data_IF_607671123558
#
_entry.id   IF_607671123558
#
_cell.length_a   1.000
_cell.length_b   1.000
_cell.length_c   1.000
_cell.angle_alpha   90.00
_cell.angle_beta   90.00
_cell.angle_gamma   90.00
#
_symmetry.space_group_name_H-M   'P 1'
#
loop_
_entity.id
_entity.type
_entity.pdbx_description
1 polymer ?
#
# COMPACT_ATOMS: atom_id res chain seq x y z
N UNK A 1 40.27 -25.04 -55.48
CA UNK A 1 39.07 -24.88 -54.51
C UNK A 1 39.78 -24.44 -53.19
N UNK A 2 39.64 -22.90 -52.56
CA UNK A 2 39.78 -22.81 -51.21
C UNK A 2 38.52 -22.53 -50.96
N UNK A 3 38.46 -23.49 -49.77
CA UNK A 3 37.92 -24.32 -48.69
C UNK A 3 37.76 -22.61 -47.74
N UNK A 4 36.84 -22.13 -47.50
CA UNK A 4 36.50 -20.97 -46.42
C UNK A 4 36.00 -21.71 -44.98
N UNK A 5 36.82 -21.56 -43.83
CA UNK A 5 35.85 -21.83 -42.87
C UNK A 5 35.30 -20.62 -42.22
N UNK A 6 33.87 -20.49 -41.92
CA UNK A 6 33.17 -19.75 -41.11
C UNK A 6 33.19 -20.13 -39.73
N UNK A 7 33.79 -19.25 -38.81
CA UNK A 7 34.19 -19.33 -37.67
C UNK A 7 32.64 -18.61 -36.95
N UNK A 8 31.73 -19.51 -36.36
CA UNK A 8 30.70 -19.04 -36.06
C UNK A 8 31.29 -18.76 -34.57
N UNK A 9 31.20 -17.51 -34.26
CA UNK A 9 30.64 -16.47 -33.03
C UNK A 9 30.13 -16.88 -32.58
N UNK A 10 29.55 -17.93 -31.43
CA UNK A 10 28.74 -18.25 -30.60
C UNK A 10 28.29 -16.73 -29.38
N UNK A 11 28.10 -15.59 -30.03
CA UNK A 11 27.45 -14.72 -28.55
C UNK A 11 26.98 -15.43 -28.01
N UNK A 12 27.12 -16.22 -26.50
CA UNK A 12 26.19 -16.34 -25.40
C UNK A 12 26.28 -14.57 -25.00
N UNK A 13 24.68 -14.32 -25.07
CA UNK A 13 24.80 -13.11 -24.22
C UNK A 13 23.84 -13.86 -23.42
N UNK A 14 25.04 -14.25 -22.30
CA UNK A 14 24.84 -13.19 -20.64
C UNK A 14 24.68 -12.17 -20.60
N UNK A 15 23.30 -12.03 -20.19
CA UNK A 15 22.22 -10.69 -20.00
C UNK A 15 22.26 -11.25 -18.29
N UNK A 16 23.82 -10.51 -17.76
CA UNK A 16 24.11 -10.73 -16.63
C UNK A 16 22.91 -9.41 -15.80
N UNK A 17 21.30 -9.94 -15.85
CA UNK A 17 20.63 -9.42 -14.79
C UNK A 17 21.73 -9.09 -13.75
N UNK A 18 22.35 -8.08 -12.66
CA UNK A 18 21.81 -8.30 -11.95
C UNK A 18 20.57 -8.10 -10.84
N UNK A 19 20.25 -9.52 -10.23
CA UNK A 19 18.70 -9.20 -10.10
C UNK A 19 19.25 -8.52 -8.83
N UNK A 20 18.56 -7.67 -8.38
CA UNK A 20 18.84 -6.65 -7.26
C UNK A 20 17.84 -8.00 -5.95
N UNK A 21 19.02 -8.00 -5.32
CA UNK A 21 18.04 -9.30 -4.31
C UNK A 21 17.08 -8.70 -3.63
N UNK A 22 16.40 -7.55 -4.13
CA UNK A 22 15.47 -7.08 -3.27
C UNK A 22 14.06 -7.29 -3.63
N UNK A 23 12.92 -7.09 -2.82
CA UNK A 23 11.31 -7.26 -3.25
C UNK A 23 11.01 -5.83 -2.56
N UNK A 24 10.37 -5.25 -3.38
CA UNK A 24 9.40 -4.30 -3.18
C UNK A 24 8.02 -4.23 -2.40
N UNK A 25 7.56 -3.90 -0.99
CA UNK A 25 6.54 -3.57 -0.21
C UNK A 25 6.11 -2.29 0.01
N UNK A 26 5.03 -2.54 0.03
CA UNK A 26 4.33 -0.88 -0.42
C UNK A 26 2.70 -1.07 0.21
N UNK A 27 2.48 0.22 -0.19
CA UNK A 27 0.72 0.75 0.70
C UNK A 27 0.55 1.74 -1.01
N UNK A 28 -0.95 1.29 -1.08
CA UNK A 28 -2.16 2.39 -1.99
C UNK A 28 -3.20 2.26 -1.62
N UNK A 29 -3.38 3.23 -1.14
CA UNK A 29 -5.40 3.69 -0.58
C UNK A 29 -5.68 3.94 -2.44
N UNK A 30 -6.20 3.31 -2.95
CA UNK A 30 -7.27 3.49 -4.28
C UNK A 30 -8.29 3.38 -3.95
N UNK A 31 -8.64 5.19 -4.51
CA UNK A 31 -9.90 5.96 -3.51
C UNK A 31 -11.26 5.29 -4.34
N UNK A 32 -11.83 5.04 -3.51
CA UNK A 32 -13.48 4.27 -3.93
C UNK A 32 -13.24 3.38 -4.89
N UNK A 33 -12.32 2.13 -4.97
CA UNK A 33 -11.87 1.53 -6.48
C UNK A 33 -13.20 0.76 -6.54
N UNK A 34 -13.98 0.27 -7.62
CA UNK A 34 -13.86 1.21 -8.56
C UNK A 34 -14.38 2.25 -8.92
N UNK A 35 -15.78 2.55 -8.12
CA UNK A 35 -16.70 4.27 -8.10
C UNK A 35 -16.68 4.34 -7.28
N UNK A 36 -15.81 5.38 -7.43
CA UNK A 36 -15.62 7.02 -7.00
C UNK A 36 -16.29 7.67 -7.79
N UNK A 37 -17.39 8.14 -7.58
CA UNK A 37 -18.64 8.89 -8.22
C UNK A 37 -19.47 9.71 -7.47
N UNK A 38 -20.23 10.62 -8.36
CA UNK A 38 -21.09 11.40 -7.72
C UNK A 38 -22.40 10.15 -6.96
N UNK A 39 -22.45 8.88 -6.85
CA UNK A 39 -23.38 7.79 -6.20
C UNK A 39 -23.90 7.21 -7.14
N UNK A 40 -24.24 7.48 -8.59
CA UNK A 40 -24.83 6.69 -9.04
C UNK A 40 -24.07 4.90 -9.76
N UNK A 41 -22.70 5.13 -9.89
CA UNK A 41 -22.20 4.07 -9.75
C UNK A 41 -21.98 3.30 -8.43
N UNK A 42 -21.90 3.88 -7.36
CA UNK A 42 -22.20 3.63 -6.07
C UNK A 42 -23.06 2.64 -5.77
N UNK A 43 -24.32 3.48 -5.80
CA UNK A 43 -25.72 2.61 -5.44
C UNK A 43 -25.61 0.94 -6.13
N UNK A 44 -24.93 0.71 -7.98
CA UNK A 44 -24.74 -0.21 -8.20
C UNK A 44 -24.21 -1.20 -7.34
N UNK A 45 -23.07 -0.83 -6.45
CA UNK A 45 -22.58 -1.75 -5.13
C UNK A 45 -22.99 -1.79 -3.88
N UNK A 46 -24.31 -0.99 -3.82
CA UNK A 46 -25.37 -1.21 -2.48
C UNK A 46 -25.06 -0.20 -1.62
N UNK A 47 -23.98 0.61 -2.32
CA UNK A 47 -23.69 1.81 -1.11
C UNK A 47 -24.74 3.05 -1.82
N UNK A 48 -25.20 3.26 -0.71
CA UNK A 48 -25.99 4.75 -0.22
C UNK A 48 -25.35 5.49 0.70
N UNK A 49 -24.61 6.62 0.49
CA UNK A 49 -23.75 7.61 1.38
C UNK A 49 -24.73 9.02 1.05
N UNK A 50 -25.08 9.48 2.20
CA UNK A 50 -25.82 10.72 2.45
C UNK A 50 -24.84 12.22 1.71
N UNK A 51 -23.53 11.66 1.61
CA UNK A 51 -22.61 12.31 1.07
C UNK A 51 -21.25 11.98 -0.06
N UNK A 52 -21.80 11.53 -1.04
CA UNK A 52 -20.78 10.65 -1.99
C UNK A 52 -19.83 11.20 -2.32
N UNK A 53 -18.70 10.81 -2.24
CA UNK A 53 -17.27 11.78 -2.82
C UNK A 53 -17.97 12.16 -4.19
N UNK A 54 -17.03 13.04 -4.56
CA UNK A 54 -16.92 13.76 -5.99
C UNK A 54 -15.79 13.36 -6.69
N UNK A 55 -15.93 13.55 -7.52
CA UNK A 55 -15.47 12.65 -9.08
C UNK A 55 -15.72 11.53 -9.90
N UNK A 56 -14.98 10.94 -11.24
CA UNK A 56 -15.03 10.08 -11.75
C UNK A 56 -14.47 8.72 -11.39
N UNK A 57 -15.35 7.74 -12.19
CA UNK A 57 -15.24 6.30 -11.42
C UNK A 57 -13.51 6.08 -11.99
N UNK A 58 -12.71 4.74 -10.95
CA UNK A 58 -11.46 4.61 -11.48
C UNK A 58 -11.67 4.41 -12.71
N UNK A 59 -10.12 4.66 -13.84
CA UNK A 59 -10.38 4.68 -14.67
C UNK A 59 -9.45 2.94 -14.75
N UNK A 60 -9.66 2.06 -14.68
CA UNK A 60 -9.12 1.22 -14.39
C UNK A 60 -7.87 0.39 -15.25
N UNK A 61 -7.98 0.92 -16.52
CA UNK A 61 -6.60 0.32 -17.24
C UNK A 61 -5.54 1.67 -17.01
N UNK A 62 -5.96 2.93 -16.43
CA UNK A 62 -4.92 3.68 -16.02
C UNK A 62 -4.45 3.76 -14.94
N UNK A 63 -4.93 2.89 -13.93
CA UNK A 63 -4.78 2.23 -12.72
C UNK A 63 -3.62 1.24 -12.88
N UNK A 64 -3.91 -0.18 -13.84
CA UNK A 64 -2.78 -0.97 -13.98
C UNK A 64 -1.71 -0.53 -15.01
N UNK A 65 -1.84 0.40 -15.55
CA UNK A 65 -0.69 0.76 -16.19
C UNK A 65 0.13 1.36 -14.95
N UNK A 66 -0.12 2.14 -13.91
CA UNK A 66 0.29 2.72 -13.08
C UNK A 66 0.74 1.82 -11.94
N UNK A 67 0.10 1.26 -12.09
CA UNK A 67 0.69 -0.50 -11.38
C UNK A 67 1.33 -1.55 -11.75
N UNK A 68 1.68 -1.48 -12.97
CA UNK A 68 2.65 -2.38 -13.83
C UNK A 68 4.36 -1.47 -14.18
N UNK A 69 4.21 -0.50 -13.89
CA UNK A 69 5.60 0.63 -14.02
C UNK A 69 6.26 0.67 -12.42
N UNK A 70 5.00 0.23 -11.26
CA UNK A 70 6.13 0.13 -10.04
C UNK A 70 6.40 -1.42 -10.15
N UNK A 71 6.23 -2.37 -10.38
CA UNK A 71 6.94 -3.38 -10.25
C UNK A 71 6.72 -3.80 -8.80
N UNK A 72 5.49 -3.66 -7.91
CA UNK A 72 5.59 -3.65 -6.46
C UNK A 72 5.17 -5.42 -6.21
N UNK A 73 5.73 -6.36 -5.49
CA UNK A 73 5.42 -7.69 -5.05
C UNK A 73 4.25 -7.97 -4.22
N UNK A 74 4.42 -6.87 -3.27
CA UNK A 74 3.34 -6.82 -2.03
C UNK A 74 2.87 -5.14 -2.18
N UNK A 75 1.98 -4.82 -2.11
CA UNK A 75 0.96 -3.49 -2.32
C UNK A 75 -0.54 -4.63 -0.88
N UNK A 76 -0.03 -3.56 -0.14
CA UNK A 76 -1.39 -3.41 0.87
C UNK A 76 -2.68 -2.25 0.44
N UNK A 77 -3.89 -2.82 0.00
CA UNK A 77 -4.49 -1.59 -0.89
C UNK A 77 -5.62 -1.36 0.29
N UNK A 78 -6.45 -0.16 -0.13
CA UNK A 78 -7.11 0.54 0.81
C UNK A 78 -8.20 1.18 -0.19
N UNK A 79 -9.78 1.47 0.46
CA UNK A 79 -11.02 1.62 -0.30
C UNK A 79 -11.11 0.59 -1.08
N UNK A 80 -10.64 -0.67 -1.11
CA UNK A 80 -11.53 -1.17 -2.33
C UNK A 80 -12.75 -2.29 -1.90
N UNK A 81 -13.68 -1.47 -3.14
CA UNK A 81 -15.43 -1.96 -2.93
C UNK A 81 -15.56 -3.10 -3.77
N UNK A 82 -14.85 -3.59 -5.02
CA UNK A 82 -14.70 -4.53 -5.50
C UNK A 82 -13.48 -5.34 -5.64
N UNK A 83 -12.83 -6.04 -4.74
CA UNK A 83 -11.67 -7.29 -4.21
C UNK A 83 -12.06 -8.30 -5.74
N UNK A 84 -12.59 -8.85 -6.41
CA UNK A 84 -12.92 -9.81 -7.02
C UNK A 84 -12.42 -9.03 -8.37
N UNK A 85 -12.95 -8.02 -8.71
CA UNK A 85 -12.39 -7.07 -10.04
C UNK A 85 -11.29 -6.37 -9.70
N UNK A 86 -10.83 -6.03 -8.96
CA UNK A 86 -9.23 -5.56 -8.53
C UNK A 86 -8.47 -6.85 -8.94
N UNK A 87 -8.64 -8.29 -8.41
CA UNK A 87 -7.61 -9.31 -8.69
C UNK A 87 -7.78 -9.94 -10.01
N UNK A 88 -9.27 -9.67 -10.57
CA UNK A 88 -9.03 -10.07 -11.58
C UNK A 88 -8.24 -9.28 -12.79
N UNK A 89 -8.78 -7.96 -12.31
CA UNK A 89 -7.83 -7.08 -13.78
C UNK A 89 -6.39 -6.93 -13.46
N UNK A 90 -5.94 -7.27 -12.04
CA UNK A 90 -4.72 -7.53 -11.41
C UNK A 90 -3.82 -8.90 -12.33
N UNK A 91 -4.39 -9.65 -12.28
CA UNK A 91 -4.51 -10.91 -13.28
C UNK A 91 -3.62 -10.85 -14.67
N UNK A 92 -5.22 -10.23 -15.38
CA UNK A 92 -4.85 -9.44 -16.49
C UNK A 92 -3.88 -8.53 -16.98
N UNK A 93 -3.50 -7.73 -15.85
CA UNK A 93 -2.54 -6.72 -16.77
C UNK A 93 -1.20 -7.04 -16.26
N UNK A 94 -1.07 -7.37 -14.66
CA UNK A 94 0.13 -7.49 -14.49
C UNK A 94 0.69 -9.14 -14.53
N UNK A 95 -0.60 -10.28 -14.33
CA UNK A 95 0.27 -11.57 -14.62
C UNK A 95 -0.39 -12.57 -14.07
N UNK A 96 -1.27 -13.99 -14.20
CA UNK A 96 -1.90 -14.58 -13.67
C UNK A 96 -1.39 -14.95 -12.24
N UNK A 97 -0.28 -15.07 -12.04
CA UNK A 97 0.66 -15.26 -10.52
C UNK A 97 0.10 -13.94 -9.32
N UNK A 98 -0.43 -12.77 -10.13
CA UNK A 98 -0.62 -11.78 -8.94
C UNK A 98 -2.45 -12.26 -8.62
N UNK A 99 -2.11 -12.36 -7.08
CA UNK A 99 -3.59 -12.81 -6.06
C UNK A 99 -4.22 -11.53 -4.58
N UNK A 100 -5.02 -11.55 -5.07
CA UNK A 100 -5.94 -10.93 -4.00
C UNK A 100 -6.00 -11.40 -2.92
N UNK A 101 -5.85 -11.18 -1.74
CA UNK A 101 -6.65 -11.33 -0.33
C UNK A 101 -6.84 -10.07 0.22
N UNK A 102 -7.97 -10.12 1.06
CA UNK A 102 -8.55 -9.56 1.63
C UNK A 102 -9.49 -9.41 3.15
N UNK A 103 -9.72 -8.39 3.76
CA UNK A 103 -10.47 -8.70 4.78
C UNK A 103 -11.63 -8.59 4.51
N UNK A 104 -12.83 -9.27 4.84
CA UNK A 104 -14.38 -9.34 4.53
C UNK A 104 -15.12 -8.65 5.74
N UNK A 105 -14.71 -8.19 6.77
CA UNK A 105 -15.22 -7.70 7.91
C UNK A 105 -14.97 -6.33 7.24
N UNK A 106 -15.69 -5.65 8.28
CA UNK A 106 -15.65 -3.85 8.22
C UNK A 106 -16.82 -3.23 7.26
N UNK A 107 -17.00 -2.44 6.85
CA UNK A 107 -17.94 -1.80 5.66
C UNK A 107 -17.66 -1.95 4.15
N UNK A 108 -18.76 -1.27 3.45
CA UNK A 108 -18.56 -1.43 2.00
C UNK A 108 -16.72 -1.14 0.76
N UNK A 109 -16.05 -0.73 2.10
CA UNK A 109 -14.78 -0.72 1.58
C UNK A 109 -13.89 -1.50 2.17
N UNK A 110 -13.22 -2.55 1.58
CA UNK A 110 -11.89 -2.85 1.85
C UNK A 110 -10.90 -2.91 1.98
N UNK A 111 -9.79 -3.64 3.30
CA UNK A 111 -8.08 -3.41 3.06
C UNK A 111 -7.87 -4.79 2.86
N UNK A 112 -6.64 -4.94 2.16
CA UNK A 112 -6.03 -6.08 1.63
C UNK A 112 -4.66 -5.90 1.28
N UNK A 113 -4.48 -7.30 0.25
CA UNK A 113 -3.21 -7.06 -0.27
C UNK A 113 -2.93 -7.91 -1.73
N UNK A 114 -2.81 -7.06 -2.65
CA UNK A 114 -2.36 -7.57 -3.89
C UNK A 114 -0.69 -7.50 -4.00
N UNK A 115 -0.73 -9.44 -3.72
CA UNK A 115 0.87 -9.34 -4.49
C UNK A 115 0.95 -10.83 -6.09
N UNK A 116 2.64 -10.68 -5.89
CA UNK A 116 3.39 -11.47 -6.57
C UNK A 116 3.62 -13.40 -6.25
N UNK A 117 2.55 -14.28 -6.69
CA UNK A 117 2.81 -15.28 -6.05
C UNK A 117 4.01 -15.91 -7.10
N UNK A 118 4.03 -15.43 -7.53
CA UNK A 118 5.47 -15.99 -8.07
C UNK A 118 7.25 -15.57 -7.40
N UNK A 119 6.75 -15.00 -6.82
CA UNK A 119 8.09 -14.01 -5.52
C UNK A 119 7.22 -14.51 -4.50
N UNK A 120 6.58 -14.44 -3.63
CA UNK A 120 6.04 -14.54 -2.26
C UNK A 120 4.84 -15.55 -2.01
N UNK A 121 5.69 -16.70 -1.32
CA UNK A 121 4.65 -17.49 -0.78
C UNK A 121 3.53 -16.38 0.35
N UNK A 122 2.42 -17.07 0.72
CA UNK A 122 1.59 -16.52 1.77
C UNK A 122 1.51 -17.91 2.64
N UNK A 123 1.73 -17.83 3.85
CA UNK A 123 2.15 -19.07 4.94
C UNK A 123 1.12 -18.79 5.84
N UNK A 124 0.36 -19.72 5.72
CA UNK A 124 -1.18 -19.78 6.50
C UNK A 124 -1.89 -19.12 6.04
N UNK A 125 -2.99 -18.69 7.22
CA UNK A 125 -4.16 -18.44 6.72
C UNK A 125 -4.18 -16.76 7.06
N UNK A 126 -4.34 -15.93 6.21
CA UNK A 126 -4.85 -14.06 6.51
C UNK A 126 -5.43 -14.50 7.55
N UNK A 127 -5.31 -13.17 8.61
CA UNK A 127 -6.29 -12.78 10.22
C UNK A 127 -6.81 -11.51 9.59
N UNK A 128 -7.98 -11.25 10.18
CA UNK A 128 -8.87 -10.10 10.63
C UNK A 128 -8.69 -9.42 11.86
N UNK A 129 -8.15 -7.99 12.15
CA UNK A 129 -8.29 -7.88 13.31
C UNK A 129 -9.65 -6.63 13.26
N UNK A 130 -10.85 -7.25 13.56
CA UNK A 130 -11.62 -6.60 13.89
C UNK A 130 -11.90 -5.72 15.44
N UNK A 131 -11.12 -5.83 16.12
CA UNK A 131 -11.24 -5.11 17.31
C UNK A 131 -10.96 -3.11 16.85
N UNK A 132 -10.35 -2.83 16.14
CA UNK A 132 -10.22 -1.92 15.18
C UNK A 132 -11.55 -1.35 14.40
N UNK A 133 -12.51 -1.72 14.04
CA UNK A 133 -13.71 -1.60 13.96
C UNK A 133 -14.59 -0.51 14.94
N UNK A 134 -13.77 -0.87 16.24
CA UNK A 134 -14.26 -0.52 17.32
C UNK A 134 -15.49 -0.51 17.98
N UNK A 135 -16.66 -0.83 17.10
CA UNK A 135 -18.06 -1.24 17.40
C UNK A 135 -18.60 -2.12 15.64
N UNK A 136 -19.54 -3.42 16.02
CA UNK A 136 -19.79 -4.10 14.75
C UNK A 136 -20.68 -3.05 14.22
N UNK A 137 -20.60 -3.26 12.75
CA UNK A 137 -21.33 -2.35 11.40
C UNK A 137 -20.93 -0.79 11.24
N UNK A 138 -19.69 -0.71 11.94
CA UNK A 138 -18.87 0.53 11.54
C UNK A 138 -18.59 0.71 10.15
N UNK A 139 -18.67 1.89 9.72
CA UNK A 139 -18.02 2.46 8.59
C UNK A 139 -16.38 2.16 8.68
N UNK A 140 -15.78 2.05 9.85
CA UNK A 140 -14.55 1.58 9.99
C UNK A 140 -13.83 0.61 9.50
N UNK A 141 -12.30 0.18 8.94
CA UNK A 141 -11.65 -0.77 8.59
C UNK A 141 -11.08 -1.28 9.55
N UNK A 142 -10.95 -2.86 9.41
CA UNK A 142 -10.38 -3.38 10.49
C UNK A 142 -8.75 -3.61 9.66
N UNK A 143 -7.64 -3.63 10.62
CA UNK A 143 -6.55 -4.13 10.56
C UNK A 143 -6.66 -5.90 9.74
N UNK A 144 -5.61 -5.61 8.68
CA UNK A 144 -5.47 -7.41 8.26
C UNK A 144 -3.93 -7.55 7.89
N UNK A 145 -3.91 -8.76 8.28
CA UNK A 145 -2.72 -9.60 8.69
C UNK A 145 -2.32 -10.40 7.49
N UNK A 146 -1.53 -10.47 6.76
CA UNK A 146 -0.67 -11.46 6.14
C UNK A 146 0.32 -12.16 6.07
N UNK A 147 0.94 -13.27 6.48
CA UNK A 147 2.53 -13.70 6.62
C UNK A 147 3.05 -14.54 5.07
N UNK A 148 3.73 -13.61 4.68
CA UNK A 148 5.00 -13.61 3.99
C UNK A 148 5.59 -14.47 3.58
N UNK A 149 6.37 -15.17 2.95
CA UNK A 149 8.07 -15.39 2.77
C UNK A 149 8.13 -15.41 0.99
N UNK A 150 9.60 -14.59 1.16
CA UNK A 150 10.11 -14.36 0.24
C UNK A 150 10.60 -16.39 -0.84
N UNK A 151 9.91 -16.36 -1.82
CA UNK A 151 10.66 -17.62 -2.49
C UNK A 151 12.19 -17.87 -2.93
N UNK A 152 12.90 -16.49 -3.26
CA UNK A 152 13.79 -16.64 -3.40
C UNK A 152 14.92 -16.36 -2.55
N UNK A 153 14.59 -16.81 -1.26
CA UNK A 153 15.29 -16.48 -0.02
C UNK A 153 14.72 -16.94 1.05
N UNK A 154 14.89 -16.61 2.18
CA UNK A 154 14.20 -16.68 3.68
C UNK A 154 13.56 -15.34 4.33
N UNK A 155 13.47 -14.69 3.78
CA UNK A 155 12.92 -13.26 4.94
C UNK A 155 11.55 -13.59 4.61
N UNK A 156 10.91 -14.10 5.71
CA UNK A 156 9.28 -14.00 6.02
C UNK A 156 9.04 -12.83 7.33
N UNK A 157 8.04 -12.24 7.07
CA UNK A 157 6.96 -11.38 7.83
C UNK A 157 6.13 -10.93 7.67
N UNK A 158 5.17 -10.29 8.75
CA UNK A 158 4.12 -9.93 8.89
C UNK A 158 3.81 -8.67 8.20
N UNK A 159 3.09 -8.72 7.27
CA UNK A 159 2.61 -7.58 6.15
C UNK A 159 1.15 -7.29 7.32
N UNK A 160 0.95 -5.94 7.82
CA UNK A 160 -0.29 -5.72 8.22
C UNK A 160 -0.88 -4.38 7.63
N UNK A 161 -1.78 -4.24 7.07
CA UNK A 161 -2.92 -3.18 6.23
C UNK A 161 -3.75 -2.19 7.22
N UNK A 162 -3.50 -1.45 7.41
CA UNK A 162 -4.88 -0.49 7.76
C UNK A 162 -5.09 0.97 6.97
N UNK A 163 -6.62 1.04 7.60
CA UNK A 163 -6.66 2.36 6.97
C UNK A 163 -7.50 2.95 8.28
N UNK A 164 -7.04 3.68 8.87
CA UNK A 164 -7.48 4.61 10.07
C UNK A 164 -8.49 5.73 9.43
N UNK A 165 -9.58 5.81 10.67
CA UNK A 165 -10.06 7.10 10.63
C UNK A 165 -9.62 8.07 10.70
N UNK A 166 -10.18 8.72 9.35
CA UNK A 166 -9.54 10.53 9.15
C UNK A 166 -10.51 11.59 9.57
N UNK A 167 -9.91 12.64 9.25
CA UNK A 167 -10.37 13.78 9.60
C UNK A 167 -10.36 14.52 11.21
N UNK A 168 -10.03 15.63 11.87
CA UNK A 168 -9.81 15.60 13.01
C UNK A 168 -10.96 15.59 14.14
N UNK A 169 -12.33 15.46 12.98
CA UNK A 169 -13.51 15.07 13.83
C UNK A 169 -13.87 14.36 14.46
N UNK A 170 -12.71 12.96 14.00
CA UNK A 170 -12.66 11.19 14.17
C UNK A 170 -11.31 11.18 15.04
N UNK A 171 -10.98 12.03 15.88
CA UNK A 171 -9.80 11.81 16.52
C UNK A 171 -9.87 10.89 17.47
N UNK A 172 -11.13 11.00 18.18
CA UNK A 172 -11.21 9.93 19.22
C UNK A 172 -11.49 8.82 19.03
N UNK A 173 -12.07 8.24 17.57
CA UNK A 173 -12.38 7.37 17.24
C UNK A 173 -10.49 6.39 16.46
N UNK A 174 -9.99 6.72 16.21
CA UNK A 174 -8.46 7.05 15.61
C UNK A 174 -8.12 6.80 16.89
N UNK A 175 -7.54 7.60 17.78
CA UNK A 175 -6.93 7.27 19.01
C UNK A 175 -7.33 5.52 20.10
N UNK A 176 -8.51 5.54 20.11
CA UNK A 176 -8.61 4.18 20.33
C UNK A 176 -8.47 2.48 19.21
N UNK A 177 -8.66 2.93 17.84
CA UNK A 177 -7.91 2.24 16.74
C UNK A 177 -6.25 2.25 16.91
N UNK A 178 -5.67 3.25 17.32
CA UNK A 178 -4.13 2.99 17.73
C UNK A 178 -4.08 2.25 19.01
N UNK A 179 -4.77 2.76 20.18
CA UNK A 179 -4.58 1.79 21.31
C UNK A 179 -4.94 0.36 20.83
N UNK A 180 -6.16 0.13 20.18
CA UNK A 180 -5.92 -1.61 19.92
C UNK A 180 -4.83 -1.69 18.49
N UNK A 181 -4.20 -0.69 17.83
CA UNK A 181 -2.94 -1.26 17.10
C UNK A 181 -1.86 -1.36 18.07
N UNK A 182 -1.57 -1.05 18.78
CA UNK A 182 -1.23 -1.57 19.92
C UNK A 182 -0.76 -2.21 20.51
N UNK A 183 -2.27 -2.83 20.88
CA UNK A 183 -2.01 -4.05 21.39
C UNK A 183 -1.93 -5.13 20.58
N UNK A 184 -2.22 -5.22 19.43
CA UNK A 184 -1.72 -6.03 18.46
C UNK A 184 -0.48 -6.27 17.95
N UNK A 185 0.44 -5.08 17.62
CA UNK A 185 1.65 -5.23 17.25
C UNK A 185 2.14 -5.62 18.86
N UNK A 186 2.09 -5.35 19.76
CA UNK A 186 2.72 -5.73 20.81
C UNK A 186 2.64 -7.04 21.35
N UNK A 187 1.27 -8.35 21.10
CA UNK A 187 1.29 -9.80 21.51
C UNK A 187 1.82 -10.37 20.12
N UNK A 188 1.59 -9.64 18.88
CA UNK A 188 1.73 -10.43 17.62
C UNK A 188 3.18 -11.25 17.93
N UNK A 189 4.39 -10.69 18.32
CA UNK A 189 5.74 -11.69 18.14
C UNK A 189 5.50 -12.67 19.25
N UNK A 190 5.15 -12.62 20.58
CA UNK A 190 4.82 -13.57 21.63
C UNK A 190 3.45 -14.90 20.72
N UNK A 191 3.09 -14.69 20.06
CA UNK A 191 1.83 -15.48 19.14
C UNK A 191 2.16 -16.04 17.88
N UNK A 192 3.10 -15.70 17.10
CA UNK A 192 3.58 -16.27 15.79
C UNK A 192 4.82 -16.97 15.89
N UNK A 193 5.81 -16.29 17.54
CA UNK A 193 7.06 -16.86 17.07
C UNK A 193 8.29 -15.67 16.20
N UNK A 194 7.45 -14.87 15.40
CA UNK A 194 8.14 -14.07 14.59
C UNK A 194 7.98 -12.66 14.54
N UNK A 195 9.19 -11.72 14.76
CA UNK A 195 9.20 -10.28 15.29
C UNK A 195 8.90 -9.33 14.18
N UNK A 196 9.05 -10.06 12.64
CA UNK A 196 9.00 -9.33 11.40
C UNK A 196 7.87 -8.75 11.07
N UNK A 197 7.55 -7.64 11.17
CA UNK A 197 6.32 -6.48 11.12
C UNK A 197 6.49 -5.93 9.90
N UNK A 198 5.71 -5.25 9.15
CA UNK A 198 5.84 -4.64 8.02
C UNK A 198 4.35 -3.61 8.38
N UNK A 199 4.11 -2.79 9.11
CA UNK A 199 2.87 -2.09 8.73
C UNK A 199 2.69 -0.88 8.35
N UNK A 200 1.70 -1.22 7.23
CA UNK A 200 1.08 -0.16 6.01
C UNK A 200 -0.06 0.36 6.19
N UNK A 201 -0.37 1.61 5.50
CA UNK A 201 -1.55 1.89 5.20
C UNK A 201 -1.88 3.64 5.14
N UNK A 202 -2.87 3.60 4.49
CA UNK A 202 -3.50 5.07 5.27
C UNK A 202 -3.79 5.31 6.47
N UNK A 203 -2.32 6.04 7.22
CA UNK A 203 -3.13 6.73 8.60
C UNK A 203 -3.51 7.36 9.27
N UNK A 204 -3.96 8.09 7.68
CA UNK A 204 -4.82 9.69 7.81
C UNK A 204 -4.49 10.79 8.49
N UNK A 205 -3.20 10.88 9.30
CA UNK A 205 -2.74 11.96 10.36
C UNK A 205 -3.45 13.27 10.43
N UNK A 206 -3.66 13.69 11.42
CA UNK A 206 -4.85 14.54 11.34
C UNK A 206 -4.50 15.96 12.03
N UNK A 207 -3.65 15.18 13.35
CA UNK A 207 -2.99 16.53 14.22
C UNK A 207 -2.22 17.48 13.46
N UNK A 208 -1.63 18.28 14.16
CA UNK A 208 -0.78 19.39 14.10
C UNK A 208 0.43 18.75 13.83
N UNK A 209 0.71 17.63 14.75
CA UNK A 209 2.27 17.00 14.56
C UNK A 209 2.37 15.75 13.30
N UNK A 210 1.90 16.01 12.44
CA UNK A 210 1.72 15.28 11.24
C UNK A 210 1.52 13.69 11.62
N UNK A 211 2.97 13.48 10.70
CA UNK A 211 3.11 11.86 11.08
C UNK A 211 4.08 11.32 12.40
N UNK A 212 4.19 13.17 13.05
CA UNK A 212 4.45 12.71 14.94
C UNK A 212 3.65 12.37 15.69
N UNK A 213 2.31 12.00 15.22
CA UNK A 213 1.16 11.21 16.09
C UNK A 213 1.44 10.73 16.27
N UNK A 214 2.34 9.64 15.56
CA UNK A 214 2.54 8.08 15.71
C UNK A 214 3.52 7.65 16.39
N UNK A 215 4.87 8.67 16.57
CA UNK A 215 5.83 8.34 17.49
C UNK A 215 6.01 7.95 18.35
N UNK A 216 5.32 8.09 19.44
CA UNK A 216 5.04 8.00 20.81
C UNK A 216 4.76 6.26 20.84
N UNK A 217 4.06 5.81 19.74
CA UNK A 217 3.36 4.59 20.11
C UNK A 217 4.77 3.54 19.07
N UNK A 218 4.94 4.07 17.88
CA UNK A 218 6.47 3.17 17.63
C UNK A 218 7.47 3.17 18.20
N UNK A 219 8.11 4.26 18.75
CA UNK A 219 9.49 4.39 19.58
C UNK A 219 8.56 3.16 21.14
N UNK A 220 7.77 3.24 21.22
CA UNK A 220 7.84 2.37 22.13
C UNK A 220 7.52 0.93 21.91
N UNK A 221 7.26 0.67 21.31
CA UNK A 221 7.49 -0.47 20.30
C UNK A 221 8.35 -1.28 19.25
N UNK A 222 9.48 -0.56 19.58
CA UNK A 222 10.73 -0.11 18.75
C UNK A 222 10.86 -0.41 16.94
N UNK A 223 9.59 0.43 16.13
CA UNK A 223 9.19 0.53 15.09
C UNK A 223 10.19 1.75 14.45
N UNK A 224 10.73 1.55 13.14
CA UNK A 224 11.14 2.10 12.36
C UNK A 224 10.70 3.34 11.49
N UNK A 225 10.22 4.15 11.68
CA UNK A 225 9.47 4.71 10.50
C UNK A 225 10.03 5.04 8.94
N UNK A 226 9.57 4.26 8.30
CA UNK A 226 10.70 4.05 6.39
C UNK A 226 9.71 5.04 5.80
N UNK A 227 8.93 5.16 5.90
CA UNK A 227 8.45 6.79 4.98
C UNK A 227 8.92 8.19 5.68
N UNK A 228 9.95 8.01 7.06
CA UNK A 228 10.36 9.49 6.79
C UNK A 228 11.27 9.80 6.32
N UNK A 229 11.95 8.75 5.08
CA UNK A 229 13.05 9.00 3.57
C UNK A 229 12.03 9.96 3.08
N UNK A 230 10.88 10.36 2.95
CA UNK A 230 9.87 11.06 2.07
C UNK A 230 10.13 12.25 2.68
N UNK A 231 10.44 12.84 3.88
CA UNK A 231 10.32 14.07 4.75
C UNK A 231 10.92 14.89 3.62
N UNK A 232 10.32 16.41 3.60
CA UNK A 232 10.57 17.20 3.02
C UNK A 232 10.60 17.18 1.34
N UNK A 233 9.91 16.05 1.26
CA UNK A 233 9.48 15.60 -0.74
C UNK A 233 8.32 15.93 -0.61
N UNK A 234 7.60 16.35 -1.76
CA UNK A 234 6.51 16.24 -2.05
C UNK A 234 5.93 15.46 -2.40
N UNK A 235 4.53 14.56 -2.08
CA UNK A 235 4.26 13.98 -1.02
C UNK A 235 3.45 12.95 -1.72
N UNK A 236 2.45 11.33 -0.65
CA UNK A 236 1.79 10.37 -1.20
C UNK A 236 0.31 10.35 -0.85
N UNK A 237 -0.24 11.72 -0.99
CA UNK A 237 -2.08 12.89 -0.82
C UNK A 237 -2.15 13.38 -1.89
N UNK A 238 -3.22 13.66 -2.04
CA UNK A 238 -3.65 14.95 -3.02
C UNK A 238 -4.29 15.32 -1.74
N UNK A 239 -4.51 16.50 -0.91
CA UNK A 239 -5.70 16.94 -0.45
C UNK A 239 -6.39 17.78 -1.31
N UNK A 240 -7.91 17.42 -1.44
CA UNK A 240 -8.52 18.34 -2.21
C UNK A 240 -9.10 19.67 -1.24
N UNK A 241 -9.41 21.20 -1.78
CA UNK A 241 -10.02 22.44 -1.39
C UNK A 241 -10.73 22.55 -2.96
N UNK A 242 -12.21 21.91 -2.50
CA UNK A 242 -13.19 21.65 -3.63
C UNK A 242 -13.26 23.59 -4.05
N UNK A 243 -13.37 24.57 -2.82
CA UNK A 243 -14.12 25.60 -2.80
C UNK A 243 -12.92 26.60 -4.13
N UNK A 244 -11.85 26.17 -4.24
CA UNK A 244 -11.13 27.41 -5.00
C UNK A 244 -9.88 26.02 -6.17
N UNK A 245 -10.84 25.25 -6.65
CA UNK A 245 -10.03 24.03 -7.08
C UNK A 245 -8.87 23.74 -6.93
N UNK A 246 -8.67 23.00 -6.25
CA UNK A 246 -7.00 23.44 -5.78
C UNK A 246 -6.86 22.07 -4.97
N UNK A 247 -5.77 21.23 -5.35
CA UNK A 247 -4.94 19.71 -4.67
C UNK A 247 -3.78 19.95 -4.04
N UNK A 248 -3.37 20.13 -2.48
CA UNK A 248 -2.11 20.47 -2.05
C UNK A 248 -2.04 18.76 -1.41
N UNK A 249 -0.03 18.75 -1.76
CA UNK A 249 0.36 17.78 -1.02
C UNK A 249 -0.10 17.29 0.78
N UNK A 250 -0.09 16.31 0.97
CA UNK A 250 0.30 15.84 2.16
C UNK A 250 0.46 14.51 2.55
N UNK A 251 1.66 14.01 3.31
CA UNK A 251 1.92 12.51 3.73
C UNK A 251 0.40 12.37 4.85
N UNK A 252 0.11 11.10 4.26
CA UNK A 252 -0.33 10.28 5.25
C UNK A 252 -0.46 9.00 5.06
N UNK A 253 -0.16 8.39 4.02
CA UNK A 253 0.50 7.01 3.90
C UNK A 253 1.91 6.77 4.46
N UNK A 254 1.72 5.62 5.28
CA UNK A 254 2.84 5.34 5.73
C UNK A 254 3.33 3.86 5.61
N UNK A 255 4.52 3.91 5.91
CA UNK A 255 5.49 2.13 6.28
C UNK A 255 5.99 2.56 7.41
N UNK A 256 5.68 1.55 8.61
CA UNK A 256 6.65 1.62 9.72
C UNK A 256 7.03 -0.48 9.37
N UNK A 257 8.60 -0.46 10.05
CA UNK A 257 9.02 -1.97 10.15
C UNK A 257 9.44 -1.96 11.55
N UNK A 258 8.98 -3.28 11.92
CA UNK A 258 9.62 -4.02 13.35
C UNK A 258 11.36 -3.28 13.47
N UNK A 259 11.69 -3.54 14.22
CA UNK A 259 13.24 -3.24 15.05
C UNK A 259 14.04 -4.91 13.94
N UNK A 260 13.45 -5.80 14.33
CA UNK A 260 13.80 -6.78 13.48
C UNK A 260 13.74 -7.14 11.74
N UNK A 261 12.51 -6.92 11.08
CA UNK A 261 12.42 -6.72 10.17
C UNK A 261 13.02 -5.64 9.20
N UNK A 262 13.61 -4.63 9.70
CA UNK A 262 14.74 -3.13 9.62
C UNK A 262 16.18 -3.92 9.24
N UNK A 263 16.40 -5.12 9.39
CA UNK A 263 17.64 -5.61 9.09
C UNK A 263 17.47 -5.88 7.25
N UNK A 264 16.39 -6.33 6.70
CA UNK A 264 16.28 -6.46 5.64
C UNK A 264 15.85 -5.35 4.66
N UNK A 265 15.59 -4.19 5.28
CA UNK A 265 14.81 -3.04 4.91
C UNK A 265 16.11 -2.16 4.32
N UNK A 266 15.91 -2.16 2.82
CA UNK A 266 16.99 -1.21 2.30
C UNK A 266 17.02 0.30 2.48
N UNK A 267 18.13 0.82 3.39
CA UNK A 267 17.69 2.51 4.07
C UNK A 267 17.67 3.40 2.37
N UNK A 268 16.72 3.94 2.63
CA UNK A 268 17.01 5.37 1.54
C UNK A 268 16.42 4.22 0.01
N UNK A 269 15.63 3.72 0.15
CA UNK A 269 14.72 2.94 -1.17
C UNK A 269 13.24 3.51 -0.85
N UNK A 270 12.58 3.77 0.12
CA UNK A 270 11.62 4.42 0.21
C UNK A 270 10.98 5.69 -1.08
N UNK A 271 10.21 5.50 -2.02
CA UNK A 271 9.45 6.27 -2.88
C UNK A 271 8.00 6.51 -2.77
N UNK A 272 7.74 7.48 -3.66
CA UNK A 272 6.32 7.63 -4.22
C UNK A 272 5.89 7.87 -5.39
N UNK A 273 5.32 7.34 -5.63
CA UNK A 273 5.25 7.02 -7.71
C UNK A 273 3.47 7.98 -8.11
N UNK A 274 3.38 7.17 -9.00
CA UNK A 274 1.80 7.75 -9.91
C UNK A 274 1.99 9.23 -9.91
N UNK A 275 0.41 10.04 -9.77
CA UNK A 275 0.78 11.40 -9.91
C UNK A 275 1.98 12.32 -8.95
N UNK A 276 2.33 11.59 -7.76
CA UNK A 276 3.03 12.19 -6.64
C UNK A 276 4.65 12.13 -7.20
N UNK A 277 4.67 11.42 -8.11
CA UNK A 277 6.38 11.40 -8.62
C UNK A 277 6.82 12.74 -9.18
N UNK A 278 5.79 13.57 -9.52
CA UNK A 278 6.41 14.84 -10.21
C UNK A 278 6.66 15.52 -9.48
N UNK A 279 6.59 16.10 -8.02
CA UNK A 279 7.02 16.22 -7.02
C UNK A 279 6.83 17.93 -6.92
N UNK A 280 5.10 18.05 -6.78
CA UNK A 280 4.43 19.59 -6.84
C UNK A 280 4.39 19.83 -5.11
N UNK A 281 4.13 20.55 -4.69
CA UNK A 281 3.51 21.21 -3.43
C UNK A 281 2.15 21.39 -3.26
N UNK A 282 1.25 21.79 -4.91
CA UNK A 282 -0.22 22.03 -4.96
C UNK A 282 -0.03 21.79 -6.96
N UNK A 283 -1.74 21.58 -6.98
CA UNK A 283 -1.81 21.73 -7.71
C UNK A 283 -2.85 22.61 -8.18
N UNK A 284 -3.61 23.37 -9.13
CA UNK A 284 -5.00 24.79 -9.08
C UNK A 284 -5.37 24.26 -10.74
N UNK A 285 -6.71 24.20 -10.91
CA UNK A 285 -7.49 24.60 -11.72
C UNK A 285 -6.91 23.33 -12.97
N UNK A 286 -6.71 23.77 -14.15
CA UNK A 286 -6.37 22.88 -15.15
C UNK A 286 -5.10 22.33 -15.26
N UNK A 287 -4.51 22.35 -14.24
CA UNK A 287 -2.70 22.07 -13.65
C UNK A 287 -2.96 20.36 -12.75
N UNK A 288 -4.17 20.11 -12.36
CA UNK A 288 -4.35 18.65 -11.58
C UNK A 288 -4.44 17.67 -12.11
N UNK A 289 -3.42 16.68 -12.23
CA UNK A 289 -3.06 15.84 -12.74
C UNK A 289 -4.30 15.08 -13.07
N UNK A 290 -4.43 14.05 -14.57
CA UNK A 290 -5.32 13.78 -14.83
C UNK A 290 -5.03 11.99 -13.79
N UNK A 291 -4.44 11.74 -13.83
CA UNK A 291 -4.27 10.60 -12.43
C UNK A 291 -4.96 10.92 -11.16
N UNK A 292 -4.83 12.35 -10.72
CA UNK A 292 -5.93 12.84 -9.31
C UNK A 292 -7.28 12.03 -9.78
N UNK A 293 -7.99 12.64 -11.14
CA UNK A 293 -9.26 12.51 -11.43
C UNK A 293 -9.49 10.84 -12.00
N UNK A 294 -8.48 10.28 -12.46
CA UNK A 294 -8.59 8.75 -13.08
C UNK A 294 -8.40 7.89 -11.87
N UNK A 295 -7.04 7.77 -11.24
CA UNK A 295 -6.75 7.04 -10.61
C UNK A 295 -6.84 6.95 -8.96
N UNK A 296 -6.56 7.88 -8.24
CA UNK A 296 -7.00 8.06 -7.16
C UNK A 296 -6.19 9.42 -6.53
N UNK A 297 -6.72 10.04 -5.54
CA UNK A 297 -6.02 11.43 -4.57
C UNK A 297 -4.80 10.79 -4.04
N UNK A 298 -4.69 9.25 -3.43
CA UNK A 298 -3.64 9.16 -2.66
C UNK A 298 -2.44 8.52 -4.42
N UNK A 299 -1.72 7.86 -3.70
CA UNK A 299 -0.22 7.60 -4.62
C UNK A 299 0.44 6.32 -3.38
N UNK A 300 0.74 5.35 -4.66
CA UNK A 300 1.70 4.59 -4.05
C UNK A 300 3.48 4.83 -3.12
N UNK A 301 3.19 4.55 -1.90
CA UNK A 301 4.07 4.52 -1.22
C UNK A 301 5.42 2.99 -1.00
N UNK A 302 5.84 2.85 -1.34
CA UNK A 302 6.98 1.72 -0.68
C UNK A 302 8.48 1.29 -0.88
N UNK A 303 9.25 0.48 -0.60
CA UNK A 303 10.59 0.43 0.21
C UNK A 303 10.88 -1.06 -0.31
N UNK A 304 12.25 -1.29 -0.26
CA UNK A 304 13.08 -2.31 -0.68
C UNK A 304 13.20 -3.21 0.54
N UNK A 305 13.23 -4.13 0.41
CA UNK A 305 13.92 -5.64 1.50
C UNK A 305 14.16 -6.27 0.91
N UNK A 306 15.94 -6.77 1.34
CA UNK A 306 16.65 -7.78 0.67
C UNK A 306 15.93 -9.14 1.31
N UNK A 307 16.33 -9.68 0.57
CA UNK A 307 15.97 -11.67 0.94
C UNK A 307 16.25 -13.06 0.69
N UNK A 308 18.20 -11.91 0.99
CA UNK A 308 19.16 -12.90 1.32
C UNK A 308 19.51 -12.93 2.40
N UNK A 309 19.22 -12.20 3.44
CA UNK A 309 19.11 -12.40 4.97
C UNK A 309 17.58 -12.53 5.26
N UNK A 310 18.14 -13.59 6.37
CA UNK A 310 17.02 -13.75 7.55
C UNK A 310 17.94 -13.95 9.27
N UNK A 311 17.48 -13.42 9.75
CA UNK A 311 18.27 -13.28 11.09
C UNK A 311 17.87 -14.13 12.33
N UNK A 312 16.79 -14.96 11.74
CA UNK A 312 15.83 -15.46 13.05
C UNK A 312 16.23 -16.68 13.30
#
# INVERSE_FOLDING_TARGET
MKTIFILILVLTANSIFAQNNTIEIGTFNIEWFPCKDDGEMMKKYGIDLRYPPTGTATDVEALFEVLKELDIELLGVQEIVDPKLLGEMAKKYLGEEFEMIYSTSGGSQKVGFLYDSSVLELVGKPETYASLLLKPDSRLRPAYRAYFKSKSGGFDFHAIVVHLKASPRGWNQREQQLNKLEEILKTLPEESKDSDIILLGDMNNVTKAGAGEFTPMMERLGFYWASSELEGKPTNYWQPDWKVNKIKASTIDHIFVSADAKVEFVENSTKTSGGCSAGNEFYEGEEIPQYFNKVSDHCPVYGSFTFEKDDD
#
